data_IF_202652645353
#
_entry.id   IF_202652645353
#
_cell.length_a   1.000
_cell.length_b   1.000
_cell.length_c   1.000
_cell.angle_alpha   90.00
_cell.angle_beta   90.00
_cell.angle_gamma   90.00
#
_symmetry.space_group_name_H-M   'P 1'
#
loop_
_entity.id
_entity.type
_entity.pdbx_description
1 polymer ?
#
# COMPACT_ATOMS: atom_id res chain seq x y z
N UNK A 1 -7.50 13.08 5.85
CA UNK A 1 -6.40 12.86 5.57
C UNK A 1 -5.78 11.76 5.89
N UNK A 2 -5.64 10.64 4.49
CA UNK A 2 -6.01 9.54 4.64
C UNK A 2 -4.29 8.68 5.09
N UNK A 3 -4.32 8.22 6.29
CA UNK A 3 -3.30 7.79 6.44
C UNK A 3 -2.19 6.74 6.36
N UNK A 4 -1.45 6.68 5.79
CA UNK A 4 -0.40 5.48 5.49
C UNK A 4 -0.48 4.13 6.52
N UNK A 5 -1.18 4.53 7.57
CA UNK A 5 -1.44 3.34 8.71
C UNK A 5 -2.25 2.63 8.09
N UNK A 6 -3.20 2.98 7.54
CA UNK A 6 -4.37 2.11 7.66
C UNK A 6 -4.25 1.14 6.29
N UNK A 7 -3.25 1.40 5.01
CA UNK A 7 -2.83 0.69 4.15
C UNK A 7 -1.80 -0.22 4.62
N UNK A 8 -0.95 -0.08 5.88
CA UNK A 8 -0.07 -0.98 6.17
C UNK A 8 -0.66 -2.10 7.09
N UNK A 9 -1.90 -1.42 7.69
CA UNK A 9 -2.54 -1.91 8.76
C UNK A 9 -1.98 -2.86 9.96
N UNK A 10 -2.38 -3.39 11.09
CA UNK A 10 -1.74 -3.33 12.44
C UNK A 10 -0.26 -4.25 11.90
N UNK A 11 0.91 -3.91 12.40
CA UNK A 11 1.81 -4.82 12.21
C UNK A 11 2.35 -5.21 10.38
N UNK A 12 1.51 -4.07 9.50
CA UNK A 12 1.49 -4.43 8.35
C UNK A 12 1.07 -5.54 7.95
N UNK A 13 -0.12 -6.21 8.55
CA UNK A 13 -0.59 -7.31 7.97
C UNK A 13 -1.72 -6.85 6.73
N UNK A 14 -1.78 -5.99 5.77
CA UNK A 14 -2.91 -5.57 4.97
C UNK A 14 -1.91 -5.35 4.46
N UNK A 15 -0.88 -4.72 4.15
CA UNK A 15 0.58 -4.88 3.42
C UNK A 15 1.00 -6.05 2.74
N UNK A 16 1.09 -6.60 3.99
CA UNK A 16 1.72 -7.85 3.40
C UNK A 16 0.57 -9.16 2.84
N UNK A 17 -0.63 -8.73 3.19
CA UNK A 17 -1.54 -9.52 2.17
C UNK A 17 -1.68 -9.53 0.59
N UNK A 18 -1.69 -7.67 0.58
CA UNK A 18 -1.87 -7.33 -0.92
C UNK A 18 -0.23 -7.65 -1.38
N UNK A 19 0.58 -7.71 -0.99
CA UNK A 19 2.26 -7.88 -1.23
C UNK A 19 1.51 -9.54 -2.02
N UNK A 20 1.23 -10.38 -0.82
CA UNK A 20 0.90 -12.05 -1.40
C UNK A 20 0.14 -12.39 -2.07
N UNK A 21 -1.19 -11.81 -2.15
CA UNK A 21 -2.63 -11.77 -2.76
C UNK A 21 -1.83 -11.52 -4.62
N UNK A 22 -0.87 -10.66 -4.84
CA UNK A 22 -0.75 -10.19 -5.99
C UNK A 22 0.70 -10.49 -6.52
N UNK A 23 1.30 -11.18 -5.40
CA UNK A 23 2.52 -11.42 -6.09
C UNK A 23 3.30 -10.08 -6.40
N UNK A 24 3.34 -9.10 -5.81
CA UNK A 24 4.27 -7.75 -6.08
C UNK A 24 5.14 -7.37 -4.72
N UNK A 25 6.05 -6.60 -5.58
CA UNK A 25 6.85 -5.86 -4.15
C UNK A 25 6.64 -4.61 -4.27
N UNK A 26 5.98 -4.64 -3.02
CA UNK A 26 5.60 -2.70 -2.70
C UNK A 26 6.12 -2.48 -1.31
N UNK A 27 6.74 -1.25 -2.03
CA UNK A 27 7.49 -0.20 -0.79
C UNK A 27 6.89 1.20 -0.18
N UNK A 28 6.76 1.33 0.76
CA UNK A 28 6.16 2.58 1.30
C UNK A 28 7.15 3.60 1.97
N UNK A 29 7.46 4.59 1.64
CA UNK A 29 8.62 5.75 2.13
C UNK A 29 8.62 5.54 3.76
N UNK A 30 9.44 5.09 4.24
CA UNK A 30 8.97 5.55 5.82
C UNK A 30 9.06 6.58 6.16
N UNK A 31 8.32 6.47 7.70
CA UNK A 31 7.54 8.53 8.03
C UNK A 31 8.99 8.89 8.55
N UNK A 32 8.68 10.24 8.25
CA UNK A 32 10.23 10.73 9.05
C UNK A 32 9.62 12.47 9.20
N UNK A 33 10.45 13.10 10.01
CA UNK A 33 10.30 14.68 10.25
C UNK A 33 10.02 14.66 9.28
N UNK A 34 8.99 16.09 8.68
CA UNK A 34 8.67 16.50 7.38
C UNK A 34 8.63 15.96 6.16
N UNK A 35 8.17 14.42 6.33
CA UNK A 35 7.59 13.69 5.67
C UNK A 35 5.72 14.11 5.65
N UNK A 36 5.12 14.41 4.60
CA UNK A 36 3.90 14.94 4.93
C UNK A 36 2.75 13.82 4.38
N UNK A 37 4.15 13.05 2.96
CA UNK A 37 3.03 12.60 2.30
C UNK A 37 3.97 10.73 1.86
N UNK A 38 3.69 9.95 2.11
CA UNK A 38 4.59 8.74 1.74
C UNK A 38 4.64 8.14 0.32
N UNK A 39 5.15 7.89 -0.37
CA UNK A 39 5.25 6.94 -1.89
C UNK A 39 5.02 5.88 -1.60
N UNK A 40 4.43 4.87 -2.67
CA UNK A 40 3.79 3.33 -2.49
C UNK A 40 4.49 3.15 -3.83
N UNK A 41 5.57 2.29 -3.53
CA UNK A 41 6.26 1.80 -5.48
C UNK A 41 5.87 0.48 -5.32
N UNK A 42 4.86 0.08 -5.99
CA UNK A 42 4.62 -1.32 -6.66
C UNK A 42 5.59 -1.53 -7.80
N UNK A 43 5.87 -3.13 -7.74
CA UNK A 43 7.07 -3.77 -9.13
C UNK A 43 6.09 -5.11 -8.68
N UNK A 44 6.23 -5.82 -10.54
CA UNK A 44 5.61 -6.97 -10.48
C UNK A 44 5.25 -6.90 -11.84
N UNK A 45 4.76 -8.32 -12.37
CA UNK A 45 3.89 -8.19 -13.68
C UNK A 45 2.94 -6.90 -13.84
N UNK A 46 2.37 -6.90 -14.84
CA UNK A 46 1.89 -5.91 -15.61
C UNK A 46 0.32 -5.93 -14.60
N UNK A 47 -0.26 -7.29 -14.79
CA UNK A 47 -1.62 -7.70 -14.37
C UNK A 47 -1.30 -7.48 -12.75
N UNK A 48 -0.76 -8.13 -12.45
CA UNK A 48 -0.60 -7.93 -10.70
C UNK A 48 -0.01 -6.59 -10.31
N UNK A 49 0.71 -5.77 -11.17
CA UNK A 49 0.99 -4.41 -10.61
C UNK A 49 -0.60 -3.30 -10.77
N UNK A 50 -1.52 -3.91 -11.38
CA UNK A 50 -2.74 -3.36 -11.98
C UNK A 50 -3.94 -3.95 -10.66
N UNK A 51 -3.80 -5.23 -9.91
CA UNK A 51 -4.27 -5.56 -9.12
C UNK A 51 -3.86 -4.98 -7.74
N UNK A 52 -2.72 -4.93 -7.99
CA UNK A 52 -2.22 -4.38 -6.30
C UNK A 52 -3.29 -2.75 -6.49
N UNK A 53 -2.57 -2.17 -7.17
CA UNK A 53 -3.02 -0.94 -7.21
C UNK A 53 -4.64 -0.62 -7.14
N UNK A 54 -5.76 -1.45 -7.63
CA UNK A 54 -6.80 -1.39 -7.49
C UNK A 54 -6.97 -1.63 -6.02
N UNK A 55 -6.31 -2.69 -5.59
CA UNK A 55 -6.76 -3.05 -4.05
C UNK A 55 -6.30 -1.96 -3.13
N UNK A 56 -4.81 -1.27 -3.37
CA UNK A 56 -4.48 -0.39 -2.38
C UNK A 56 -5.71 1.29 -2.15
N UNK A 57 -6.01 1.39 -3.73
CA UNK A 57 -7.17 2.72 -3.83
C UNK A 57 -8.70 2.24 -3.08
N UNK A 58 -8.51 1.08 -2.98
CA UNK A 58 -10.21 0.34 -2.06
C UNK A 58 -10.33 0.45 -1.29
N UNK A 59 -8.85 0.31 -0.31
CA UNK A 59 -8.23 -0.04 0.85
C UNK A 59 -8.02 1.90 1.52
N UNK A 60 -7.87 2.52 0.62
CA UNK A 60 -7.87 3.96 0.41
C UNK A 60 -9.43 4.74 0.90
N UNK A 61 -10.21 4.38 0.03
CA UNK A 61 -11.81 4.71 0.13
C UNK A 61 -12.16 4.10 1.04
N UNK A 62 -12.21 2.95 1.79
CA UNK A 62 -12.62 2.10 2.84
C UNK A 62 -12.55 2.94 4.15
N UNK A 63 -11.73 3.64 3.78
CA UNK A 63 -10.77 3.98 5.65
C UNK A 63 -11.71 5.66 5.98
N UNK A 64 -12.67 5.75 5.46
CA UNK A 64 -13.70 6.86 6.80
C UNK A 64 -13.72 7.01 7.69
#
# INVERSE_FOLDING_TARGET
MISAGSIIGPSGSVINQIRASTQTSIKITKAGKGIHQRCVTVNGEGNNVLQAGKLLIEHLERSE
#
